data_IF_681344748400
#
_entry.id   IF_681344748400
#
_cell.length_a   1.000
_cell.length_b   1.000
_cell.length_c   1.000
_cell.angle_alpha   90.00
_cell.angle_beta   90.00
_cell.angle_gamma   90.00
#
_symmetry.space_group_name_H-M   'P 1'
#
loop_
_entity.id
_entity.type
_entity.pdbx_description
1 polymer ?
#
# COMPACT_ATOMS: atom_id res chain seq x y z
N UNK A 1 -8.76 10.75 6.05
CA UNK A 1 -7.29 10.09 5.59
C UNK A 1 -6.59 10.55 6.78
N UNK A 2 -5.34 10.22 7.26
CA UNK A 2 -4.52 9.83 8.52
C UNK A 2 -3.21 10.89 8.57
N UNK A 3 -3.16 11.46 6.66
CA UNK A 3 -2.05 12.63 6.13
C UNK A 3 -1.18 11.90 6.46
N UNK A 4 -0.11 11.08 6.75
CA UNK A 4 1.21 10.63 7.11
C UNK A 4 1.95 10.29 5.59
N UNK A 5 2.92 10.80 5.24
CA UNK A 5 3.41 10.07 4.67
C UNK A 5 3.62 8.60 4.19
N UNK A 6 3.45 8.16 2.90
CA UNK A 6 4.00 7.08 2.58
C UNK A 6 4.85 6.78 1.85
N UNK A 7 5.69 5.86 1.89
CA UNK A 7 6.78 5.23 0.89
C UNK A 7 6.50 4.00 0.44
N UNK A 8 6.92 4.16 -0.97
CA UNK A 8 7.26 2.65 -1.28
C UNK A 8 8.30 2.54 -1.98
N UNK A 9 8.40 1.22 -2.18
CA UNK A 9 9.62 0.68 -2.86
C UNK A 9 9.30 -0.87 -3.41
N UNK A 10 9.98 -1.08 -4.81
CA UNK A 10 9.41 -2.58 -5.33
C UNK A 10 9.39 -1.89 -6.73
N UNK A 11 8.62 -2.95 -7.68
CA UNK A 11 8.56 -3.06 -9.09
C UNK A 11 7.26 -3.74 -9.69
N UNK A 12 6.81 -3.56 -10.63
CA UNK A 12 5.95 -4.12 -11.47
C UNK A 12 4.50 -4.56 -9.99
N UNK A 13 4.16 -5.45 -10.06
CA UNK A 13 2.85 -5.76 -9.00
C UNK A 13 3.85 -6.32 -7.39
N UNK A 14 5.19 -6.33 -7.20
CA UNK A 14 5.91 -6.80 -6.05
C UNK A 14 6.18 -5.53 -5.27
N UNK A 15 5.38 -4.60 -4.74
CA UNK A 15 5.35 -3.75 -3.70
C UNK A 15 5.92 -3.91 -2.74
N UNK A 16 6.21 -3.15 -1.36
CA UNK A 16 6.67 -2.52 0.19
C UNK A 16 6.32 -1.40 0.25
N UNK A 17 5.12 -0.79 1.12
CA UNK A 17 4.87 0.10 1.86
C UNK A 17 5.31 0.19 3.08
N UNK A 18 6.25 1.60 3.30
CA UNK A 18 6.76 2.10 4.62
C UNK A 18 7.99 0.86 4.71
N UNK A 19 8.58 0.10 4.14
CA UNK A 19 9.48 -1.21 4.26
C UNK A 19 9.13 -2.15 4.94
N UNK A 20 7.61 -2.17 5.06
CA UNK A 20 7.00 -3.43 6.19
C UNK A 20 5.85 -4.12 5.53
N UNK A 21 4.87 -3.38 5.05
CA UNK A 21 3.71 -4.12 4.68
C UNK A 21 3.76 -4.32 3.16
N UNK A 22 3.89 -5.74 2.90
CA UNK A 22 3.85 -6.06 1.37
C UNK A 22 2.65 -6.23 0.47
N UNK A 23 2.81 -5.73 -0.56
CA UNK A 23 1.40 -5.77 -1.42
C UNK A 23 1.34 -7.44 -1.95
N UNK A 24 0.58 -7.87 -1.41
CA UNK A 24 -0.02 -9.21 -1.95
C UNK A 24 -1.26 -9.21 -3.51
N UNK A 25 -1.77 -8.26 -3.49
CA UNK A 25 -2.19 -8.04 -5.06
C UNK A 25 -2.78 -6.48 -4.90
N UNK A 26 -1.85 -5.97 -6.20
CA UNK A 26 -1.72 -4.50 -6.71
C UNK A 26 -2.90 -4.62 -7.82
N UNK A 27 -2.57 -3.00 -7.85
CA UNK A 27 -3.56 -2.24 -9.65
C UNK A 27 -4.87 -2.88 -9.31
N UNK A 28 -5.75 -3.01 -8.44
CA UNK A 28 -7.36 -3.64 -8.50
C UNK A 28 -8.02 -2.64 -9.02
N UNK A 29 -8.71 -2.22 -10.36
CA UNK A 29 -9.33 -1.37 -10.34
C UNK A 29 -11.07 -1.30 -9.64
N UNK A 30 -11.27 -0.17 -9.61
CA UNK A 30 -12.20 0.00 -9.10
C UNK A 30 -13.10 1.31 -9.56
N UNK A 31 -14.53 1.81 -9.11
CA UNK A 31 -15.17 2.53 -10.54
C UNK A 31 -14.91 3.97 -10.18
N UNK A 32 -13.96 4.10 -9.36
CA UNK A 32 -12.92 5.44 -9.03
C UNK A 32 -12.15 5.54 -7.83
N UNK A 33 -11.22 4.46 -7.95
CA UNK A 33 -9.73 4.05 -7.29
C UNK A 33 -9.27 3.09 -7.66
N UNK A 34 -7.59 2.44 -7.62
CA UNK A 34 -7.26 1.61 -7.36
C UNK A 34 -6.95 1.21 -6.46
N UNK A 35 -6.91 0.14 -6.16
CA UNK A 35 -7.38 -1.06 -4.87
C UNK A 35 -5.85 -1.77 -4.85
N UNK A 36 -5.02 -1.50 -3.31
CA UNK A 36 -3.69 -2.26 -3.24
C UNK A 36 -4.02 -2.67 -1.93
N UNK A 37 -3.79 -4.56 -2.19
CA UNK A 37 -4.34 -5.16 -0.93
C UNK A 37 -2.65 -5.37 -0.22
N UNK A 38 -2.57 -5.19 1.07
CA UNK A 38 -1.40 -5.26 2.02
C UNK A 38 -1.42 -6.19 2.97
N UNK A 39 -0.49 -7.24 3.41
CA UNK A 39 -0.23 -8.29 4.33
C UNK A 39 -0.13 -7.59 6.25
N UNK A 40 -0.33 -6.29 5.64
CA UNK A 40 -0.04 -6.17 7.30
C UNK A 40 -0.75 -4.81 7.24
N UNK A 41 -0.98 -4.61 8.93
CA UNK A 41 -1.82 -2.97 9.34
C UNK A 41 -1.21 -1.84 9.11
N UNK A 42 -0.71 -1.27 8.55
CA UNK A 42 -0.44 0.31 8.60
C UNK A 42 -1.07 1.26 10.06
N UNK A 43 -0.47 0.78 11.14
CA UNK A 43 -0.42 1.84 12.47
C UNK A 43 -0.64 3.57 11.95
N UNK A 44 -1.58 4.15 12.87
CA UNK A 44 -1.23 5.61 12.90
C UNK A 44 0.44 5.89 13.88
N UNK A 45 0.82 6.85 13.17
CA UNK A 45 2.27 7.32 13.82
C UNK A 45 1.93 8.44 15.28
N UNK A 46 0.37 9.09 15.12
CA UNK A 46 -0.09 9.65 16.35
C UNK A 46 -1.46 9.79 15.92
#
# INVERSE_FOLDING_TARGET
LEKSKLTTSGSGESYTVNDSAKVVCGNVKTANATVYIIDSVLMPTS
#
